data_IF_645997445748
#
_entry.id   IF_645997445748
#
_cell.length_a   1.000
_cell.length_b   1.000
_cell.length_c   1.000
_cell.angle_alpha   90.00
_cell.angle_beta   90.00
_cell.angle_gamma   90.00
#
_symmetry.space_group_name_H-M   'P 1'
#
loop_
_entity.id
_entity.type
_entity.pdbx_description
1 polymer ?
#
# COMPACT_ATOMS: atom_id res chain seq x y z
N UNK A 1 15.01 67.28 28.81
CA UNK A 1 14.04 65.93 28.86
C UNK A 1 13.00 65.35 27.99
N UNK A 2 12.38 66.19 27.14
CA UNK A 2 11.07 66.12 26.76
C UNK A 2 11.85 65.06 25.15
N UNK A 3 12.90 65.86 24.54
CA UNK A 3 13.17 65.16 22.83
C UNK A 3 13.94 63.74 23.25
N UNK A 4 13.94 63.44 24.58
CA UNK A 4 14.69 62.03 24.73
C UNK A 4 13.85 60.86 24.74
N UNK A 5 12.45 61.06 25.46
CA UNK A 5 11.21 60.49 25.14
C UNK A 5 10.92 60.50 23.74
N UNK A 6 10.73 61.08 22.62
CA UNK A 6 10.17 61.02 21.55
C UNK A 6 11.24 60.53 20.42
N UNK A 7 12.47 60.10 21.10
CA UNK A 7 13.23 59.32 20.15
C UNK A 7 13.02 58.06 20.45
N UNK A 8 12.89 57.43 21.85
CA UNK A 8 12.76 56.50 22.07
C UNK A 8 11.39 55.51 21.64
N UNK A 9 10.27 56.69 21.65
CA UNK A 9 9.00 56.11 20.74
C UNK A 9 9.58 55.66 19.43
N UNK A 10 10.43 56.52 19.12
CA UNK A 10 10.42 56.29 17.44
C UNK A 10 11.52 54.97 16.95
N UNK A 11 11.83 54.40 18.21
CA UNK A 11 12.81 53.57 17.59
C UNK A 11 12.14 52.03 18.04
N UNK A 12 10.87 51.94 19.21
CA UNK A 12 10.27 51.06 18.72
C UNK A 12 9.28 50.53 17.99
N UNK A 13 8.72 51.91 17.49
CA UNK A 13 7.94 51.40 16.36
C UNK A 13 8.40 50.96 14.96
N UNK A 14 9.56 50.94 14.77
CA UNK A 14 10.31 50.26 13.81
C UNK A 14 10.83 48.66 14.09
N UNK A 15 10.71 48.32 15.06
CA UNK A 15 11.07 46.56 15.74
C UNK A 15 9.94 46.05 15.56
N UNK A 16 8.92 46.54 14.83
CA UNK A 16 7.46 46.21 15.42
C UNK A 16 7.15 45.63 14.03
N UNK A 17 7.81 46.44 12.99
CA UNK A 17 7.24 45.67 11.53
C UNK A 17 7.68 44.61 11.25
N UNK A 18 9.15 44.48 11.30
CA UNK A 18 10.38 43.14 11.24
C UNK A 18 10.36 42.16 11.29
N UNK A 19 8.77 41.84 12.56
CA UNK A 19 8.10 40.35 12.93
C UNK A 19 7.20 39.83 12.14
N UNK A 20 6.12 40.73 11.64
CA UNK A 20 5.13 40.53 10.95
C UNK A 20 5.81 40.01 9.31
N UNK A 21 6.88 40.34 8.78
CA UNK A 21 6.92 39.58 7.49
C UNK A 21 7.56 37.97 7.78
N UNK A 22 8.42 38.03 9.10
CA UNK A 22 8.61 36.83 9.34
C UNK A 22 7.62 35.37 9.43
N UNK A 23 6.44 36.12 9.86
CA UNK A 23 5.17 35.25 10.34
C UNK A 23 4.76 34.61 8.59
N UNK A 24 4.45 36.07 7.77
CA UNK A 24 4.11 36.03 6.50
C UNK A 24 4.71 34.68 5.92
N UNK A 25 5.47 34.28 6.11
CA UNK A 25 6.67 32.82 4.93
C UNK A 25 6.40 31.95 5.75
N UNK A 26 5.80 31.93 6.98
CA UNK A 26 5.53 30.84 7.33
C UNK A 26 4.18 30.00 7.13
N UNK A 27 3.56 30.95 6.92
CA UNK A 27 2.08 30.72 6.74
C UNK A 27 1.28 30.48 4.41
N UNK A 28 2.52 31.68 4.27
CA UNK A 28 2.40 31.36 2.78
C UNK A 28 3.63 30.84 1.98
N UNK A 29 4.04 29.65 2.25
CA UNK A 29 4.21 28.50 1.75
C UNK A 29 3.06 27.78 0.96
N UNK A 30 3.03 27.86 0.20
CA UNK A 30 1.56 26.98 -0.55
C UNK A 30 2.28 25.11 -0.19
N UNK A 31 1.77 24.70 0.66
CA UNK A 31 2.08 23.21 0.84
C UNK A 31 1.34 23.23 -0.54
N UNK A 32 2.10 22.80 -1.91
CA UNK A 32 1.69 22.39 -3.25
C UNK A 32 1.32 21.02 -2.49
N UNK A 33 0.36 20.35 -3.45
CA UNK A 33 -0.83 19.18 -2.64
C UNK A 33 0.81 18.33 -3.52
N UNK A 34 1.04 17.38 -2.52
CA UNK A 34 2.22 16.59 -2.87
C UNK A 34 1.20 15.82 -4.39
N UNK A 35 2.14 16.11 -5.36
CA UNK A 35 1.02 15.94 -6.75
C UNK A 35 1.43 14.06 -6.01
N UNK A 36 -0.03 13.46 -5.43
CA UNK A 36 -0.32 12.65 -5.79
C UNK A 36 -0.03 11.78 -6.67
N UNK A 37 1.38 10.80 -7.24
CA UNK A 37 1.33 10.60 -8.59
C UNK A 37 0.61 9.84 -8.83
N UNK A 38 -0.30 9.45 -10.25
CA UNK A 38 -1.36 8.73 -10.43
C UNK A 38 -1.19 7.53 -9.71
N UNK A 39 -2.05 7.26 -8.51
CA UNK A 39 -1.98 6.36 -7.84
C UNK A 39 -2.92 5.18 -8.68
N UNK A 40 -2.36 3.89 -9.43
CA UNK A 40 -2.99 3.36 -10.00
C UNK A 40 -4.03 2.72 -9.32
N UNK A 41 -5.77 2.78 -9.69
CA UNK A 41 -6.53 1.82 -9.45
C UNK A 41 -6.58 0.08 -8.76
N UNK A 42 -6.25 -0.07 -7.86
CA UNK A 42 -5.99 -1.60 -7.63
C UNK A 42 -7.61 -2.22 -7.49
N UNK A 43 -8.60 -1.19 -7.54
CA UNK A 43 -10.09 -1.58 -7.26
C UNK A 43 -10.57 -2.52 -8.13
N UNK A 44 -11.09 -3.90 -7.76
CA UNK A 44 -11.65 -4.78 -8.59
C UNK A 44 -11.63 -6.10 -8.54
N UNK A 45 -11.49 -6.67 -9.38
CA UNK A 45 -10.78 -8.45 -8.94
C UNK A 45 -9.61 -8.43 -10.44
N UNK A 46 -8.75 -9.55 -9.11
CA UNK A 46 -7.31 -9.98 -10.41
C UNK A 46 -7.27 -11.38 -9.90
N UNK A 47 -7.04 -12.46 -11.07
CA UNK A 47 -7.22 -13.03 -11.14
C UNK A 47 -6.48 -14.04 -11.63
N UNK A 48 -5.72 -15.30 -11.08
CA UNK A 48 -4.49 -16.06 -11.06
C UNK A 48 -4.99 -16.41 -13.09
N UNK A 49 -3.68 -16.38 -13.71
CA UNK A 49 -4.07 -17.76 -14.98
C UNK A 49 -3.01 -18.61 -14.86
N UNK A 50 -2.52 -19.39 -14.13
CA UNK A 50 -2.43 -20.27 -13.75
C UNK A 50 -3.17 -21.39 -13.30
N UNK A 51 -3.77 -22.38 -14.01
CA UNK A 51 -4.95 -23.65 -13.51
C UNK A 51 -4.55 -24.37 -12.32
N UNK A 52 -3.35 -24.52 -12.54
CA UNK A 52 -2.28 -26.06 -11.14
C UNK A 52 -1.26 -25.88 -11.00
N UNK A 53 -0.89 -25.78 -9.24
CA UNK A 53 0.36 -25.42 -8.60
C UNK A 53 1.00 -26.05 -8.89
N UNK A 54 2.21 -26.40 -8.73
CA UNK A 54 3.41 -26.90 -8.39
C UNK A 54 4.07 -27.31 -7.37
N UNK A 55 5.01 -28.53 -7.15
CA UNK A 55 5.04 -28.87 -5.48
C UNK A 55 5.72 -27.03 -5.00
N UNK A 56 5.00 -27.06 -3.69
CA UNK A 56 5.43 -26.03 -3.11
C UNK A 56 4.87 -25.22 -3.09
N UNK A 57 4.14 -24.91 -3.86
CA UNK A 57 3.33 -23.37 -5.14
C UNK A 57 2.03 -23.64 -4.59
N UNK A 58 1.49 -22.16 -4.99
CA UNK A 58 -0.25 -21.51 -5.04
C UNK A 58 -0.73 -21.60 -6.14
N UNK A 59 -1.94 -22.03 -7.00
CA UNK A 59 -2.24 -21.14 -8.55
C UNK A 59 -3.74 -20.81 -7.96
N UNK A 60 -4.43 -19.90 -9.37
CA UNK A 60 -5.08 -19.70 -9.08
C UNK A 60 -5.54 -18.26 -8.40
N UNK A 61 -4.57 -17.89 -8.03
CA UNK A 61 -4.91 -16.59 -6.93
C UNK A 61 -5.74 -15.67 -7.13
N UNK A 62 -5.80 -15.03 -6.26
CA UNK A 62 -7.64 -14.00 -6.69
C UNK A 62 -7.54 -12.93 -5.78
N UNK A 63 -7.16 -11.97 -5.96
CA UNK A 63 -7.44 -10.69 -4.68
C UNK A 63 -8.72 -9.86 -5.38
N UNK A 64 -9.86 -9.61 -4.73
CA UNK A 64 -10.43 -8.78 -4.41
C UNK A 64 -10.22 -7.51 -3.81
N UNK A 65 -9.56 -6.45 -4.77
CA UNK A 65 -9.80 -5.57 -3.47
C UNK A 65 -10.54 -4.73 -3.39
N UNK A 66 -11.52 -4.36 -2.50
CA UNK A 66 -12.66 -3.35 -2.45
C UNK A 66 -12.21 -1.94 -1.67
N UNK A 67 -11.12 -1.73 -1.26
CA UNK A 67 -10.79 -0.29 -0.54
C UNK A 67 -9.37 0.04 -1.21
N UNK A 68 -9.31 1.30 -1.36
CA UNK A 68 -7.94 1.89 -1.64
C UNK A 68 -8.16 3.07 -1.04
N UNK A 69 -7.32 3.74 -0.29
CA UNK A 69 -6.84 4.78 0.16
C UNK A 69 -5.34 5.28 0.32
N UNK A 70 -5.45 6.69 -0.07
CA UNK A 70 -3.61 7.00 0.09
C UNK A 70 -2.57 6.26 -0.22
N UNK A 71 -2.31 5.23 -1.36
CA UNK A 71 -1.47 4.07 -1.95
C UNK A 71 -1.68 2.95 -1.24
N UNK A 72 -2.92 2.85 0.12
CA UNK A 72 -3.28 1.18 0.66
C UNK A 72 -4.39 1.23 0.19
N UNK A 73 -4.28 -0.53 -0.17
CA UNK A 73 -5.25 -0.92 -0.77
C UNK A 73 -5.72 -2.29 0.03
N UNK A 74 -6.32 -3.15 0.26
CA UNK A 74 -7.30 -3.83 1.13
C UNK A 74 -8.68 -4.70 0.46
N UNK A 75 -8.57 -5.98 0.89
CA UNK A 75 -9.86 -6.67 0.28
C UNK A 75 -9.47 -8.39 0.72
N UNK A 76 -9.92 -9.37 -0.12
CA UNK A 76 -10.13 -10.13 -0.18
C UNK A 76 -8.68 -10.93 -0.61
N UNK A 77 -8.24 -12.23 -0.47
CA UNK A 77 -7.43 -13.38 -0.85
C UNK A 77 -7.62 -14.08 -0.73
N UNK A 78 -7.49 -15.14 -2.01
CA UNK A 78 -8.08 -16.36 -2.75
C UNK A 78 -6.82 -17.30 -3.21
N UNK A 79 -6.31 -18.95 -3.06
CA UNK A 79 -5.71 -19.04 -3.73
C UNK A 79 -5.67 -20.99 -3.51
N UNK A 80 -5.24 -21.32 -4.59
CA UNK A 80 -4.76 -23.02 -4.37
C UNK A 80 -3.55 -23.51 -4.40
N UNK A 81 -3.32 -24.40 -3.03
CA UNK A 81 -1.87 -24.72 -3.27
C UNK A 81 -1.87 -26.12 -3.44
N UNK A 82 -0.72 -26.93 -3.94
CA UNK A 82 -0.33 -27.94 -3.92
C UNK A 82 -1.06 -28.94 -2.85
N UNK A 83 -1.35 -29.92 -3.13
CA UNK A 83 -2.31 -31.13 -2.60
C UNK A 83 -3.30 -30.59 -2.35
N UNK A 84 -3.84 -29.86 -3.05
CA UNK A 84 -5.45 -29.42 -2.81
C UNK A 84 -5.90 -28.71 -1.35
N UNK A 85 -4.64 -27.86 -1.13
CA UNK A 85 -4.74 -26.70 0.02
C UNK A 85 -5.28 -25.45 -0.56
N UNK A 86 -6.23 -24.96 0.05
CA UNK A 86 -7.24 -23.85 0.03
C UNK A 86 -6.83 -22.64 0.97
N UNK A 87 -6.67 -21.43 0.31
CA UNK A 87 -5.90 -20.62 1.31
C UNK A 87 -7.27 -19.18 1.14
N UNK A 88 -8.07 -19.05 2.18
CA UNK A 88 -8.86 -18.07 2.30
C UNK A 88 -8.74 -17.02 3.50
N UNK A 89 -8.51 -15.52 2.60
CA UNK A 89 -7.83 -14.57 4.02
C UNK A 89 -8.66 -13.31 3.65
N UNK A 90 -8.06 -12.19 4.11
CA UNK A 90 -7.94 -10.53 3.57
C UNK A 90 -6.59 -10.34 3.77
N UNK A 91 -6.01 -9.55 2.38
CA UNK A 91 -5.05 -9.15 2.03
C UNK A 91 -5.22 -7.07 2.22
N UNK A 92 -3.68 -7.01 1.82
CA UNK A 92 -3.31 -5.69 1.99
C UNK A 92 -2.46 -5.43 1.44
N UNK A 93 -2.35 -4.22 0.53
CA UNK A 93 -1.48 -3.85 -0.44
C UNK A 93 -0.95 -2.66 -0.67
N UNK A 94 0.52 -1.90 -0.74
CA UNK A 94 1.19 -0.82 -0.90
C UNK A 94 1.93 -0.84 -2.25
N UNK A 95 1.09 0.95 -2.70
CA UNK A 95 1.47 1.20 -4.04
C UNK A 95 3.18 2.01 -3.45
N UNK A 96 3.80 0.88 -4.68
CA UNK A 96 5.31 1.89 -4.38
C UNK A 96 5.51 1.97 -5.64
N UNK A 97 6.44 2.70 -6.21
CA UNK A 97 6.09 3.25 -7.57
C UNK A 97 6.48 1.81 -8.85
N UNK A 98 7.69 0.92 -8.61
CA UNK A 98 7.89 0.08 -9.35
C UNK A 98 7.39 -1.39 -8.68
N UNK A 99 6.46 -1.32 -7.35
CA UNK A 99 6.58 -2.92 -6.88
C UNK A 99 5.24 -2.35 -5.99
N UNK A 100 4.91 -3.54 -5.54
CA UNK A 100 3.28 -3.92 -5.19
C UNK A 100 3.57 -4.76 -3.70
N UNK A 101 4.47 -4.18 -2.52
CA UNK A 101 4.45 -4.93 -1.59
C UNK A 101 2.96 -5.47 -0.80
N UNK A 102 2.51 -6.50 -0.19
CA UNK A 102 1.48 -7.42 0.19
C UNK A 102 1.73 -8.20 1.28
N UNK A 103 0.42 -8.38 1.52
CA UNK A 103 0.17 -9.10 2.67
C UNK A 103 -1.10 -9.72 2.52
N UNK A 104 -1.18 -11.24 3.20
CA UNK A 104 -2.65 -11.83 3.42
C UNK A 104 -2.12 -12.83 4.23
N UNK A 105 -3.26 -12.93 5.11
CA UNK A 105 -3.54 -13.86 6.85
C UNK A 105 -4.79 -14.46 6.65
N UNK A 106 -5.03 -15.40 7.15
CA UNK A 106 -6.24 -16.14 7.01
C UNK A 106 -6.45 -17.90 7.17
N UNK A 107 -7.22 -18.50 6.58
CA UNK A 107 -7.37 -19.62 7.28
C UNK A 107 -6.74 -20.66 5.59
N UNK A 108 -6.11 -21.69 5.90
CA UNK A 108 -6.04 -22.91 4.90
C UNK A 108 -6.89 -23.86 5.15
N UNK A 109 -7.58 -24.21 4.58
CA UNK A 109 -8.21 -25.89 4.41
C UNK A 109 -7.86 -26.92 3.86
N UNK A 110 -7.39 -28.31 4.55
CA UNK A 110 -6.78 -29.23 3.30
C UNK A 110 -8.26 -30.50 3.78
N UNK A 111 -9.12 -30.76 3.15
CA UNK A 111 -10.10 -31.90 3.75
C UNK A 111 -10.55 -31.53 4.58
N UNK A 112 -10.82 -31.66 5.67
CA UNK A 112 -11.54 -31.24 7.28
C UNK A 112 -10.67 -30.64 8.16
N UNK A 113 -9.39 -30.26 7.57
CA UNK A 113 -8.12 -29.82 8.74
C UNK A 113 -8.40 -28.40 8.39
N UNK A 114 -8.13 -27.25 9.13
CA UNK A 114 -8.08 -25.81 9.06
C UNK A 114 -6.78 -25.49 9.76
N UNK A 115 -6.07 -24.66 9.35
CA UNK A 115 -5.54 -24.12 10.20
C UNK A 115 -4.90 -22.45 9.57
N UNK A 116 -4.25 -21.59 10.36
CA UNK A 116 -4.01 -20.65 10.26
C UNK A 116 -2.78 -20.73 8.83
N UNK A 117 -2.69 -19.42 8.29
CA UNK A 117 -1.80 -18.76 7.01
C UNK A 117 -1.01 -17.56 7.17
N UNK A 118 0.33 -17.40 6.99
CA UNK A 118 0.59 -16.16 6.31
C UNK A 118 1.29 -16.20 5.19
N UNK A 119 0.79 -14.51 4.12
CA UNK A 119 1.64 -15.02 3.20
C UNK A 119 2.07 -13.22 2.92
N UNK A 120 3.66 -13.17 2.28
CA UNK A 120 4.05 -11.87 1.95
C UNK A 120 4.38 -12.06 0.53
N UNK A 121 4.59 -10.91 -0.18
CA UNK A 121 5.29 -10.73 -1.55
C UNK A 121 5.21 -9.34 -2.19
N UNK A 122 5.31 -9.45 -3.48
CA UNK A 122 5.92 -8.07 -4.02
C UNK A 122 5.36 -8.22 -5.43
N UNK A 123 3.66 -7.37 -6.07
CA UNK A 123 3.77 -7.54 -7.45
C UNK A 123 4.19 -6.80 -7.98
N UNK A 124 4.26 -6.71 -9.55
CA UNK A 124 5.17 -5.45 -10.09
C UNK A 124 3.85 -5.57 -11.65
N UNK A 125 3.45 -4.16 -11.95
CA UNK A 125 2.91 -3.98 -13.20
C UNK A 125 3.45 -4.83 -14.08
N UNK A 126 2.82 -5.54 -15.28
CA UNK A 126 2.77 -5.80 -16.57
C UNK A 126 1.89 -4.99 -17.22
N UNK A 127 2.29 -3.91 -17.79
CA UNK A 127 1.34 -3.02 -18.79
C UNK A 127 -0.02 -2.68 -17.69
N UNK A 128 -1.01 -2.21 -17.82
CA UNK A 128 -2.17 -1.63 -17.20
C UNK A 128 -2.66 -2.85 -16.61
N UNK A 129 -3.09 -4.03 -17.28
CA UNK A 129 -4.17 -4.92 -16.88
C UNK A 129 -3.26 -6.26 -16.17
N UNK A 130 -2.19 -6.63 -15.77
CA UNK A 130 -1.41 -7.43 -15.39
C UNK A 130 -0.48 -7.39 -14.49
N UNK A 131 -0.25 -7.82 -13.28
CA UNK A 131 0.28 -7.97 -12.18
C UNK A 131 0.76 -9.19 -12.17
N UNK A 132 2.82 -9.52 -11.84
CA UNK A 132 3.25 -10.82 -11.78
C UNK A 132 3.35 -10.29 -10.20
N UNK A 133 3.18 -11.64 -9.56
CA UNK A 133 2.84 -11.38 -8.16
C UNK A 133 3.94 -12.86 -7.85
N UNK A 134 4.75 -12.37 -6.83
CA UNK A 134 5.68 -13.38 -5.98
C UNK A 134 5.61 -13.11 -5.00
N UNK A 135 5.70 -14.14 -4.20
CA UNK A 135 5.01 -14.78 -2.71
C UNK A 135 6.07 -15.82 -1.81
N UNK A 136 6.00 -15.66 -0.67
CA UNK A 136 6.55 -16.82 0.23
C UNK A 136 5.49 -16.66 1.19
N UNK A 137 5.28 -17.62 2.32
CA UNK A 137 4.47 -17.86 3.23
C UNK A 137 4.42 -19.11 4.17
N UNK A 138 3.51 -19.52 4.96
CA UNK A 138 3.67 -20.43 5.55
C UNK A 138 1.93 -20.56 5.53
N UNK A 139 1.59 -22.08 5.90
CA UNK A 139 0.76 -22.61 6.50
C UNK A 139 0.47 -24.04 7.64
N UNK A 140 -0.26 -24.64 7.85
CA UNK A 140 0.12 -26.19 8.33
C UNK A 140 0.55 -26.92 7.73
N UNK A 141 0.35 -26.96 6.05
CA UNK A 141 0.92 -27.69 5.06
C UNK A 141 2.47 -27.73 5.02
N UNK A 142 3.29 -26.40 5.77
CA UNK A 142 4.36 -25.99 5.53
C UNK A 142 4.66 -24.90 4.42
N UNK A 143 6.05 -24.76 4.74
CA UNK A 143 6.24 -23.33 3.46
C UNK A 143 5.54 -23.50 2.10
N UNK A 144 5.17 -22.51 1.76
CA UNK A 144 4.32 -21.93 -0.37
C UNK A 144 5.59 -21.00 -0.14
N UNK A 145 5.79 -20.91 -1.87
CA UNK A 145 6.40 -19.77 -2.39
C UNK A 145 6.09 -19.83 -3.80
N UNK A 146 6.51 -18.93 -4.84
CA UNK A 146 6.55 -18.88 -5.89
C UNK A 146 5.89 -17.24 -6.90
N UNK A 147 5.45 -17.64 -8.15
CA UNK A 147 5.25 -16.78 -8.81
C UNK A 147 4.12 -16.72 -9.84
N UNK A 148 3.30 -16.09 -9.83
CA UNK A 148 2.18 -15.96 -11.01
C UNK A 148 1.89 -14.95 -11.13
N UNK A 149 0.99 -14.66 -12.64
CA UNK A 149 0.93 -13.59 -13.39
C UNK A 149 -0.97 -13.43 -12.76
N UNK A 150 -1.55 -12.66 -12.51
CA UNK A 150 -2.56 -12.28 -12.29
C UNK A 150 -3.25 -10.95 -12.96
N UNK A 151 -4.57 -11.42 -13.60
CA UNK A 151 -5.10 -10.28 -14.17
C UNK A 151 -6.37 -9.63 -13.83
N UNK A 152 -6.76 -8.54 -14.15
CA UNK A 152 -8.06 -7.69 -14.23
C UNK A 152 -8.76 -8.24 -14.47
N UNK A 153 -9.93 -8.47 -14.25
CA UNK A 153 -11.38 -9.15 -14.34
C UNK A 153 -12.14 -8.11 -14.74
#
# INVERSE_FOLDING_TARGET
>A
MKLLRIALILTLAIASTACLDMFKNIFDSPTEPSKSGDVRSYLGTWSGTAATPVAQSCAGMEWKITSQTGGQASGTFSATCADGVKLEGLMTATHGETSIPWAATGTATKGTTTCPFSMTGTGTFQGTSNIVVNYAGTSCNGPVSGSETIKRS
#
